data_IF_427740626599
#
_entry.id   IF_427740626599
#
_cell.length_a   1.000
_cell.length_b   1.000
_cell.length_c   1.000
_cell.angle_alpha   90.00
_cell.angle_beta   90.00
_cell.angle_gamma   90.00
#
_symmetry.space_group_name_H-M   'P 1'
#
loop_
_entity.id
_entity.type
_entity.pdbx_description
1 polymer ?
#
# COMPACT_ATOMS: atom_id res chain seq x y z
N UNK A 1 -3.12 0.37 -16.53
CA UNK A 1 -1.75 -0.41 -15.94
C UNK A 1 -1.08 0.83 -15.20
N UNK A 2 -1.14 1.21 -14.03
CA UNK A 2 -0.31 1.81 -12.93
C UNK A 2 1.52 1.18 -13.08
N UNK A 3 2.06 1.68 -12.70
CA UNK A 3 3.69 1.05 -12.40
C UNK A 3 4.47 1.60 -11.84
N UNK A 4 5.44 0.77 -11.38
CA UNK A 4 6.07 1.20 -9.63
C UNK A 4 6.62 2.80 -10.20
N UNK A 5 6.85 3.78 -9.22
CA UNK A 5 7.36 5.02 -9.43
C UNK A 5 9.32 3.99 -9.42
N UNK A 6 9.86 5.24 -9.54
CA UNK A 6 11.63 4.89 -9.93
C UNK A 6 11.97 3.55 -10.43
N UNK A 7 11.39 3.62 -11.95
CA UNK A 7 11.25 2.71 -12.72
C UNK A 7 12.18 2.40 -13.72
N UNK A 8 12.00 4.15 -13.97
CA UNK A 8 13.19 4.65 -15.40
C UNK A 8 14.44 5.51 -14.73
N UNK A 9 15.50 5.28 -15.57
CA UNK A 9 16.59 6.09 -14.84
C UNK A 9 16.27 7.18 -15.20
N UNK A 10 16.99 8.25 -13.86
CA UNK A 10 16.83 9.60 -13.11
C UNK A 10 15.02 10.31 -13.17
N UNK A 11 14.31 9.45 -12.85
CA UNK A 11 13.11 10.02 -11.79
C UNK A 11 12.37 8.59 -11.82
N UNK A 12 12.09 9.49 -10.09
CA UNK A 12 10.92 8.97 -9.13
C UNK A 12 9.57 8.89 -9.59
N UNK A 13 8.92 9.39 -10.39
CA UNK A 13 7.86 9.87 -11.19
C UNK A 13 7.42 8.02 -11.81
N UNK A 14 5.89 7.92 -10.63
CA UNK A 14 5.05 6.63 -11.37
C UNK A 14 4.59 6.74 -13.00
N UNK A 15 5.11 5.94 -13.72
CA UNK A 15 4.63 5.68 -14.96
C UNK A 15 2.74 4.80 -15.59
N UNK A 16 2.29 5.38 -16.37
CA UNK A 16 0.71 3.82 -16.48
C UNK A 16 1.05 4.20 -18.02
N UNK A 17 0.49 2.95 -18.52
CA UNK A 17 0.25 2.13 -19.56
C UNK A 17 -1.36 2.18 -20.06
N UNK A 18 -1.69 3.23 -21.09
CA UNK A 18 -2.64 3.15 -21.12
C UNK A 18 -3.18 2.38 -22.62
N UNK A 19 -3.92 1.55 -22.77
CA UNK A 19 -4.15 0.45 -23.91
C UNK A 19 -5.60 0.87 -24.74
N UNK A 20 -5.79 1.47 -26.02
CA UNK A 20 -6.41 1.76 -26.84
C UNK A 20 -7.17 0.72 -27.71
N UNK A 21 -8.07 0.40 -27.46
CA UNK A 21 -8.50 -0.82 -28.74
C UNK A 21 -9.83 -0.20 -29.45
N UNK A 22 -9.60 -0.13 -30.78
CA UNK A 22 -10.30 -0.34 -31.75
C UNK A 22 -11.18 -1.50 -32.03
N UNK A 23 -12.43 -1.82 -32.22
CA UNK A 23 -13.40 -2.39 -32.58
C UNK A 23 -13.88 -3.08 -30.91
N UNK A 24 -13.68 -2.53 -29.71
CA UNK A 24 -13.97 -3.38 -28.49
C UNK A 24 -15.76 -3.69 -28.80
N UNK A 25 -15.82 -4.81 -28.26
CA UNK A 25 -17.08 -5.18 -28.37
C UNK A 25 -18.13 -4.82 -26.66
N UNK A 26 -17.72 -4.56 -25.71
CA UNK A 26 -18.08 -4.05 -24.54
C UNK A 26 -17.09 -2.52 -24.28
N UNK A 27 -18.31 -2.04 -22.90
CA UNK A 27 -17.61 -0.38 -22.77
C UNK A 27 -16.79 -0.69 -21.48
N UNK A 28 -16.49 -1.70 -20.86
CA UNK A 28 -15.82 -2.10 -19.59
C UNK A 28 -13.95 -1.52 -19.96
N UNK A 29 -13.65 -1.27 -19.12
CA UNK A 29 -12.25 -0.88 -18.92
C UNK A 29 -11.81 -1.38 -17.39
N UNK A 30 -10.49 -2.39 -17.93
CA UNK A 30 -9.72 -3.04 -16.90
C UNK A 30 -8.63 -1.40 -16.77
N UNK A 31 -8.52 -1.58 -14.79
CA UNK A 31 -7.44 -1.15 -14.25
C UNK A 31 -6.79 -1.65 -13.38
N UNK A 32 -5.43 -1.60 -13.58
CA UNK A 32 -4.64 -2.41 -12.63
C UNK A 32 -3.52 -1.67 -12.12
N UNK A 33 -3.36 -2.20 -10.95
CA UNK A 33 -2.33 -1.26 -10.03
C UNK A 33 -1.08 -2.33 -10.12
N UNK A 34 -0.05 -2.15 -10.39
CA UNK A 34 0.95 -2.79 -10.31
C UNK A 34 2.08 -2.36 -9.69
N UNK A 35 1.64 -0.97 -8.94
CA UNK A 35 2.65 -0.27 -8.21
C UNK A 35 3.87 -0.95 -6.97
N UNK A 36 2.95 -2.02 -6.57
CA UNK A 36 3.57 -3.18 -6.21
C UNK A 36 4.51 -4.15 -6.60
N UNK A 37 4.40 -4.32 -7.40
CA UNK A 37 5.32 -5.39 -8.69
C UNK A 37 6.36 -4.94 -9.27
N UNK A 38 7.05 -4.70 -8.07
CA UNK A 38 8.61 -4.65 -8.42
C UNK A 38 9.58 -5.37 -7.20
N UNK A 39 11.09 -5.72 -7.60
CA UNK A 39 12.22 -5.35 -6.85
C UNK A 39 12.96 -4.05 -6.90
N UNK A 40 13.46 -3.78 -5.49
CA UNK A 40 14.43 -2.99 -5.75
C UNK A 40 15.91 -2.97 -5.50
N UNK A 41 16.35 -2.19 -6.87
CA UNK A 41 18.05 -2.80 -7.02
C UNK A 41 18.18 -1.59 -6.71
N UNK A 42 19.07 -1.17 -5.92
CA UNK A 42 19.74 0.15 -5.51
C UNK A 42 19.23 1.10 -5.23
N UNK A 43 18.96 1.95 -6.40
CA UNK A 43 18.39 3.24 -6.62
C UNK A 43 16.88 2.96 -7.11
N UNK A 44 17.12 2.13 -8.18
CA UNK A 44 15.88 2.29 -9.02
C UNK A 44 14.86 0.73 -8.85
N UNK A 45 13.54 0.71 -9.28
CA UNK A 45 13.28 -0.53 -9.21
C UNK A 45 12.54 -1.14 -10.70
N UNK A 46 12.95 -2.50 -10.65
CA UNK A 46 12.97 -3.36 -11.20
C UNK A 46 11.84 -4.20 -11.58
N UNK A 47 11.05 -4.24 -12.67
CA UNK A 47 10.28 -5.78 -13.07
C UNK A 47 10.92 -6.63 -13.12
N UNK A 48 10.46 -7.76 -12.27
CA UNK A 48 10.77 -9.31 -12.91
C UNK A 48 9.97 -10.46 -13.51
N UNK A 49 10.37 -11.02 -14.36
CA UNK A 49 10.08 -11.80 -15.32
C UNK A 49 8.59 -12.24 -14.85
N UNK A 50 8.33 -12.63 -13.63
CA UNK A 50 7.18 -12.88 -12.90
C UNK A 50 6.32 -11.67 -12.43
N UNK A 51 6.81 -10.53 -12.25
CA UNK A 51 5.74 -9.32 -12.43
C UNK A 51 5.26 -9.12 -13.73
N UNK A 52 5.95 -8.94 -14.88
CA UNK A 52 5.40 -9.07 -16.23
C UNK A 52 4.22 -10.25 -16.53
N UNK A 53 4.71 -11.12 -16.33
CA UNK A 53 3.67 -12.33 -16.37
C UNK A 53 2.48 -12.13 -15.43
N UNK A 54 2.50 -11.83 -14.80
CA UNK A 54 1.05 -11.70 -13.57
C UNK A 54 0.48 -10.46 -14.11
N UNK A 55 0.88 -9.21 -14.59
CA UNK A 55 0.24 -7.90 -15.21
C UNK A 55 0.18 -8.50 -16.71
N UNK A 56 0.65 -9.13 -17.21
CA UNK A 56 -0.08 -9.66 -18.92
C UNK A 56 -0.90 -10.59 -18.85
N UNK A 57 -1.19 -11.42 -17.63
CA UNK A 57 -1.99 -12.57 -17.63
C UNK A 57 -3.23 -12.04 -17.16
N UNK A 58 -3.62 -11.05 -16.34
CA UNK A 58 -4.55 -10.77 -15.87
C UNK A 58 -4.96 -9.02 -16.81
N UNK A 59 -4.02 -8.76 -17.25
CA UNK A 59 -4.79 -8.05 -18.89
C UNK A 59 -5.27 -8.77 -20.34
N UNK A 60 -4.78 -10.17 -19.82
CA UNK A 60 -4.80 -10.79 -21.16
C UNK A 60 -6.66 -11.59 -20.70
N UNK A 61 -6.34 -11.75 -19.24
CA UNK A 61 -7.72 -13.05 -19.19
C UNK A 61 -9.04 -11.75 -18.55
N UNK A 62 -8.49 -10.39 -18.50
CA UNK A 62 -9.30 -9.82 -17.92
C UNK A 62 -9.75 -9.76 -16.28
N UNK A 63 -9.13 -10.10 -15.94
CA UNK A 63 -9.04 -10.58 -14.35
C UNK A 63 -9.96 -9.59 -13.61
N UNK A 64 -10.79 -9.82 -12.21
CA UNK A 64 -11.17 -8.58 -11.29
C UNK A 64 -10.10 -9.51 -10.27
N UNK A 65 -9.14 -8.79 -9.37
CA UNK A 65 -8.43 -9.16 -8.25
C UNK A 65 -8.51 -7.88 -7.31
N UNK A 66 -9.27 -8.36 -6.24
CA UNK A 66 -8.79 -7.16 -5.05
C UNK A 66 -7.31 -7.29 -4.76
N UNK A 67 -7.44 -5.33 -4.92
CA UNK A 67 -5.89 -4.38 -4.54
C UNK A 67 -4.86 -4.85 -5.87
N UNK A 68 -5.55 -5.55 -6.76
CA UNK A 68 -4.44 -5.42 -7.85
C UNK A 68 -5.26 -5.05 -9.22
N UNK A 69 -6.24 -5.45 -9.48
CA UNK A 69 -7.35 -5.61 -10.56
C UNK A 69 -8.74 -4.99 -10.46
N UNK A 70 -9.63 -3.72 -11.26
CA UNK A 70 -11.05 -3.53 -11.33
C UNK A 70 -11.16 -3.68 -12.74
N UNK A 71 -12.45 -3.75 -13.24
CA UNK A 71 -13.10 -4.04 -14.43
C UNK A 71 -14.44 -2.91 -14.20
N UNK A 72 -14.05 -1.49 -14.42
CA UNK A 72 -14.87 -0.27 -14.59
C UNK A 72 -16.07 -0.72 -15.05
N UNK A 73 -17.23 -0.16 -15.56
CA UNK A 73 -18.30 -0.10 -16.51
C UNK A 73 -18.45 1.34 -16.65
N UNK A 74 -18.54 1.37 -17.86
CA UNK A 74 -18.85 2.98 -18.33
C UNK A 74 -19.29 3.95 -17.22
N UNK A 75 -20.66 3.21 -16.76
CA UNK A 75 -21.56 4.25 -16.05
C UNK A 75 -20.56 4.49 -14.55
N UNK A 76 -19.81 3.50 -14.03
CA UNK A 76 -19.07 3.51 -12.81
C UNK A 76 -17.81 4.63 -13.34
N UNK A 77 -17.36 5.05 -14.25
CA UNK A 77 -16.35 5.83 -14.70
C UNK A 77 -16.92 7.46 -14.84
N UNK A 78 -18.32 7.11 -15.47
CA UNK A 78 -18.90 8.22 -15.56
C UNK A 78 -19.11 9.25 -14.16
N UNK A 79 -19.65 8.00 -13.18
CA UNK A 79 -19.70 8.60 -11.66
C UNK A 79 -18.57 9.26 -10.90
N UNK A 80 -17.64 8.68 -11.59
CA UNK A 80 -16.25 9.41 -11.17
C UNK A 80 -15.70 10.56 -11.91
N UNK A 81 -16.80 11.14 -12.57
CA UNK A 81 -16.28 12.63 -13.70
C UNK A 81 -15.25 12.07 -14.75
N UNK A 82 -15.14 10.70 -15.04
CA UNK A 82 -14.41 10.39 -16.06
C UNK A 82 -12.96 10.86 -15.57
N UNK A 83 -12.49 10.44 -14.50
CA UNK A 83 -11.77 10.07 -13.80
C UNK A 83 -10.62 8.54 -14.44
N UNK A 84 -9.63 8.84 -14.77
CA UNK A 84 -9.28 7.55 -15.48
C UNK A 84 -7.69 7.21 -14.14
N UNK A 85 -7.43 7.78 -13.04
CA UNK A 85 -6.90 7.13 -11.81
C UNK A 85 -6.93 5.94 -11.22
N UNK A 86 -5.98 5.01 -11.51
CA UNK A 86 -5.66 3.62 -11.30
C UNK A 86 -6.47 3.87 -9.83
N UNK A 87 -5.69 4.35 -8.60
CA UNK A 87 -6.07 4.40 -7.69
C UNK A 87 -7.64 4.69 -7.14
N UNK A 88 -8.47 5.41 -8.11
CA UNK A 88 -9.94 5.69 -7.85
C UNK A 88 -10.65 4.41 -7.91
N UNK A 89 -9.89 3.48 -9.35
CA UNK A 89 -11.02 1.93 -8.72
C UNK A 89 -10.43 0.83 -8.11
N UNK A 90 -9.20 0.83 -8.08
CA UNK A 90 -7.81 -0.17 -7.40
C UNK A 90 -7.84 0.07 -6.26
N UNK A 91 -8.81 -0.20 -4.81
CA UNK A 91 -8.08 -0.05 -3.46
C UNK A 91 -7.03 -0.46 -3.02
N UNK A 92 -5.75 0.52 -2.54
CA UNK A 92 -4.60 -0.16 -2.19
C UNK A 92 -4.43 -0.95 -0.75
N UNK A 93 -4.26 -2.22 -0.41
CA UNK A 93 -4.20 -2.67 0.65
C UNK A 93 -3.37 -2.21 1.65
N UNK A 94 -4.85 -2.16 2.36
CA UNK A 94 -4.10 -1.34 3.53
C UNK A 94 -2.99 -2.31 4.32
N UNK A 95 -1.84 -1.93 4.52
CA UNK A 95 -1.12 -2.60 5.26
C UNK A 95 -0.32 -1.79 6.44
N UNK A 96 -1.13 -0.94 6.86
CA UNK A 96 -1.64 -0.60 8.26
C UNK A 96 -2.04 -1.69 9.28
N UNK A 97 -0.27 -1.78 10.33
CA UNK A 97 -0.73 -2.75 11.51
C UNK A 97 -2.14 -1.97 12.01
N UNK A 98 -2.70 -2.60 12.25
CA UNK A 98 -4.17 -2.94 13.14
C UNK A 98 -3.45 -2.72 14.83
N UNK A 99 -3.38 -1.29 14.87
CA UNK A 99 -2.94 -1.20 16.26
C UNK A 99 -4.46 -1.81 17.51
N UNK A 100 -3.39 -2.58 18.01
CA UNK A 100 -4.70 -3.50 19.42
C UNK A 100 -4.82 -2.15 20.37
N UNK A 101 -5.55 -0.91 20.53
CA UNK A 101 -5.30 -0.05 21.26
C UNK A 101 -5.12 -0.32 22.43
N UNK A 102 -6.28 -1.86 23.02
CA UNK A 102 -6.48 -2.58 23.80
C UNK A 102 -5.30 -2.97 24.20
N UNK A 103 -4.53 -3.70 23.64
CA UNK A 103 -3.04 -4.34 23.63
C UNK A 103 -1.76 -3.09 24.25
N UNK A 104 -2.29 -2.20 23.85
CA UNK A 104 -1.22 -0.79 23.64
C UNK A 104 -1.40 -0.46 25.01
N UNK A 105 -2.40 0.20 25.43
CA UNK A 105 -3.18 0.64 26.53
C UNK A 105 -2.43 -0.43 28.30
N UNK A 106 -2.63 -1.72 27.67
CA UNK A 106 -2.32 -2.63 28.62
C UNK A 106 -0.75 -2.52 28.66
N UNK A 107 0.28 -2.03 27.72
CA UNK A 107 1.97 -2.39 27.55
C UNK A 107 1.97 -1.14 28.36
N UNK A 108 1.09 0.17 28.26
CA UNK A 108 1.47 1.23 28.64
C UNK A 108 1.27 1.36 30.32
N UNK A 109 0.47 0.88 30.72
CA UNK A 109 -0.33 0.62 32.45
C UNK A 109 0.76 -0.17 33.09
N UNK A 110 1.52 -1.32 32.05
CA UNK A 110 2.70 -2.07 32.95
C UNK A 110 3.81 -1.35 33.03
N UNK A 111 4.50 -0.32 31.93
CA UNK A 111 5.15 0.66 31.75
C UNK A 111 5.17 1.09 32.75
N UNK A 112 4.08 2.53 33.24
CA UNK A 112 4.26 3.11 33.94
C UNK A 112 4.03 2.73 35.59
N UNK A 113 3.66 1.50 35.64
CA UNK A 113 3.30 0.89 37.12
C UNK A 113 5.15 0.36 37.37
N UNK A 114 6.05 -0.09 36.12
CA UNK A 114 7.43 -0.16 36.62
C UNK A 114 8.36 1.27 37.03
N UNK A 115 7.66 2.33 36.16
CA UNK A 115 8.05 3.51 36.28
C UNK A 115 8.13 3.86 38.12
N UNK A 116 6.57 3.85 38.77
CA UNK A 116 6.48 3.84 39.99
C UNK A 116 7.19 3.24 40.77
N UNK A 117 8.04 1.84 40.56
CA UNK A 117 8.11 1.16 42.06
C UNK A 117 10.05 1.65 41.64
N UNK A 118 10.35 1.68 40.17
CA UNK A 118 11.81 2.42 39.96
C UNK A 118 11.63 3.74 41.11
N UNK A 119 10.53 5.02 40.81
CA UNK A 119 10.52 6.28 41.66
C UNK A 119 10.74 5.84 42.90
N UNK A 120 10.11 4.48 43.66
CA UNK A 120 9.89 4.83 45.07
C UNK A 120 11.26 4.50 45.55
N UNK A 121 11.69 2.95 44.61
CA UNK A 121 13.69 2.93 45.17
C UNK A 121 14.33 3.57 44.90
N UNK A 122 14.23 4.31 44.26
CA UNK A 122 15.51 6.16 44.09
C UNK A 122 15.36 6.85 44.72
N UNK A 123 13.98 6.91 45.15
CA UNK A 123 13.27 8.03 46.60
C UNK A 123 13.90 7.23 47.87
N UNK A 124 13.96 5.76 48.21
CA UNK A 124 14.44 5.27 49.20
C UNK A 124 15.73 5.37 49.87
N UNK A 125 16.47 5.06 48.13
CA UNK A 125 18.12 5.44 48.16
C UNK A 125 18.51 6.92 48.45
N UNK A 126 17.85 7.97 47.91
CA UNK A 126 17.93 9.03 48.43
C UNK A 126 17.65 9.17 49.74
N UNK A 127 16.86 8.80 50.42
CA UNK A 127 16.90 9.10 51.96
C UNK A 127 17.68 8.34 52.99
N UNK A 128 18.32 7.38 52.46
CA UNK A 128 19.44 6.04 53.14
C UNK A 128 20.91 7.28 53.20
N UNK A 129 20.70 7.95 51.61
CA UNK A 129 22.38 8.99 51.75
C UNK A 129 21.93 10.48 52.65
N UNK A 130 20.70 11.16 52.41
CA UNK A 130 20.32 12.41 53.29
C UNK A 130 20.72 12.00 54.59
N UNK A 131 19.89 11.46 55.50
CA UNK A 131 19.72 10.48 56.84
C UNK A 131 20.92 9.79 57.25
#
# INVERSE_FOLDING_TARGET
IQLPGNLFFGTSIATCIMVLKKNKTDSKTLFIDATKECIKVTNNNKLTPDNITRIVDTFAARREEAHFSHLASLEEIAGQEYNLSVSTYVEAEDTREKIDITALNAEIAQIVAREQVLRQEIDKIIGEIEG
#
